data_IF_708460192689
#
_entry.id   IF_708460192689
#
_cell.length_a   1.000
_cell.length_b   1.000
_cell.length_c   1.000
_cell.angle_alpha   90.00
_cell.angle_beta   90.00
_cell.angle_gamma   90.00
#
_symmetry.space_group_name_H-M   'P 1'
#
loop_
_entity.id
_entity.type
_entity.pdbx_description
1 polymer ?
#
# COMPACT_ATOMS: atom_id res chain seq x y z
N UNK A 1 -2.48 -17.44 1.92
CA UNK A 1 -2.61 -17.98 2.66
C UNK A 1 -3.54 -17.20 3.47
N UNK A 2 -3.28 -16.03 4.41
CA UNK A 2 -4.59 -14.76 4.47
C UNK A 2 -5.62 -14.78 3.38
N UNK A 3 -5.71 -14.53 2.44
CA UNK A 3 -7.12 -14.61 1.39
C UNK A 3 -8.20 -16.25 1.67
N UNK A 4 -7.08 -17.35 1.77
CA UNK A 4 -7.18 -18.22 1.53
C UNK A 4 -8.09 -18.40 2.82
N UNK A 5 -7.74 -18.25 4.26
CA UNK A 5 -8.30 -18.23 5.64
C UNK A 5 -9.95 -17.37 5.59
N UNK A 6 -9.33 -16.34 4.91
CA UNK A 6 -11.03 -15.63 5.18
C UNK A 6 -11.61 -15.87 4.06
N UNK A 7 -11.69 -16.73 3.05
CA UNK A 7 -12.74 -17.64 2.32
C UNK A 7 -13.14 -18.48 2.97
N UNK A 8 -12.55 -19.41 4.03
CA UNK A 8 -12.58 -20.86 4.27
C UNK A 8 -13.43 -20.47 5.73
N UNK A 9 -13.03 -19.52 6.64
CA UNK A 9 -13.35 -19.51 8.28
C UNK A 9 -14.36 -20.32 8.33
N UNK A 10 -14.55 -20.41 9.19
CA UNK A 10 -13.72 -21.06 10.05
C UNK A 10 -12.76 -21.86 10.19
N UNK A 11 -12.58 -22.92 9.03
CA UNK A 11 -12.63 -23.98 8.30
C UNK A 11 -10.94 -23.63 7.44
N UNK A 12 -9.55 -24.54 7.76
CA UNK A 12 -8.83 -24.09 7.31
C UNK A 12 -8.51 -24.55 5.85
N UNK A 13 -8.24 -24.53 4.45
CA UNK A 13 -7.59 -24.85 2.95
C UNK A 13 -6.45 -25.82 3.34
N UNK A 14 -6.50 -26.67 2.66
CA UNK A 14 -5.46 -27.55 2.66
C UNK A 14 -4.37 -27.36 1.60
N UNK A 15 -3.05 -27.67 1.18
CA UNK A 15 -2.34 -27.15 0.20
C UNK A 15 -2.66 -25.85 -0.79
N UNK A 16 -2.86 -24.55 0.25
CA UNK A 16 -3.10 -23.40 -0.23
C UNK A 16 -1.26 -23.10 -0.89
N UNK A 17 -0.40 -23.28 -0.61
CA UNK A 17 0.82 -23.08 -0.24
C UNK A 17 1.55 -24.46 -0.17
N UNK A 18 2.73 -24.65 -0.92
CA UNK A 18 4.05 -25.86 -0.78
C UNK A 18 4.10 -25.64 0.12
N UNK A 19 3.95 -27.00 1.32
CA UNK A 19 4.49 -27.16 2.72
C UNK A 19 6.44 -27.09 2.42
N UNK A 20 6.67 -26.34 3.25
CA UNK A 20 8.08 -26.60 3.79
C UNK A 20 8.89 -27.86 3.94
N UNK A 21 10.02 -27.93 3.01
CA UNK A 21 10.62 -29.36 3.53
C UNK A 21 11.25 -29.05 4.56
N UNK A 22 11.17 -29.97 6.02
CA UNK A 22 11.83 -29.83 7.10
C UNK A 22 12.64 -31.05 6.89
N UNK A 23 12.59 -31.88 5.80
CA UNK A 23 13.79 -32.92 5.95
C UNK A 23 15.24 -32.29 5.17
N UNK A 24 14.84 -30.95 5.05
CA UNK A 24 16.31 -30.57 4.04
C UNK A 24 16.76 -29.26 5.46
N UNK A 25 18.27 -29.11 5.84
CA UNK A 25 19.12 -27.69 6.02
C UNK A 25 18.26 -26.97 5.15
N UNK A 26 18.06 -25.83 5.74
CA UNK A 26 17.57 -24.48 5.67
C UNK A 26 18.32 -23.37 5.88
N UNK A 27 18.74 -22.57 5.82
CA UNK A 27 19.37 -21.11 6.08
C UNK A 27 18.38 -19.82 5.74
N UNK A 28 17.82 -18.79 6.54
CA UNK A 28 17.23 -17.78 6.14
C UNK A 28 18.29 -16.80 7.20
N UNK A 29 18.27 -15.70 6.55
CA UNK A 29 19.20 -14.59 6.73
C UNK A 29 18.51 -13.24 6.90
N UNK A 30 18.18 -12.30 7.71
CA UNK A 30 17.64 -11.64 8.26
C UNK A 30 18.44 -10.31 8.29
N UNK A 31 18.41 -8.76 8.13
CA UNK A 31 19.33 -8.26 8.21
C UNK A 31 18.21 -6.74 8.79
N UNK A 32 18.58 -5.86 9.57
CA UNK A 32 17.79 -4.55 9.79
C UNK A 32 17.11 -3.79 8.71
N UNK A 33 15.97 -3.02 8.67
CA UNK A 33 15.71 -2.40 7.38
C UNK A 33 16.09 -1.44 7.08
N UNK A 34 17.03 -1.01 6.31
CA UNK A 34 17.37 0.55 6.02
C UNK A 34 15.91 1.32 5.63
N UNK A 35 15.77 2.15 6.62
CA UNK A 35 14.21 2.96 6.41
C UNK A 35 14.64 4.05 5.59
N UNK A 36 15.97 4.26 5.39
CA UNK A 36 16.38 5.78 4.24
C UNK A 36 16.28 4.94 2.69
N UNK A 37 16.91 3.84 2.56
CA UNK A 37 16.51 3.65 1.41
C UNK A 37 15.67 2.50 1.16
N UNK A 38 14.23 2.31 1.56
CA UNK A 38 12.86 1.85 1.86
C UNK A 38 12.13 2.17 3.07
N UNK A 39 11.49 4.00 2.56
CA UNK A 39 10.84 4.53 3.01
C UNK A 39 9.10 4.38 3.31
N UNK A 40 8.94 3.00 2.79
CA UNK A 40 7.48 2.11 2.51
C UNK A 40 6.91 2.38 3.63
N UNK A 41 7.70 1.16 4.61
CA UNK A 41 7.72 0.69 5.53
C UNK A 41 7.10 2.03 7.06
N UNK A 42 7.63 3.03 6.77
CA UNK A 42 7.83 3.94 7.93
C UNK A 42 6.31 4.89 7.47
N UNK A 43 6.19 5.44 5.96
CA UNK A 43 5.24 5.44 5.42
C UNK A 43 3.95 5.02 5.85
N UNK A 44 3.62 3.51 5.71
CA UNK A 44 2.80 3.05 6.40
C UNK A 44 2.35 2.76 7.28
N UNK A 45 3.46 2.95 8.28
CA UNK A 45 3.08 3.36 9.88
C UNK A 45 2.26 4.55 10.17
N UNK A 46 2.73 5.73 9.64
CA UNK A 46 2.71 6.51 9.69
C UNK A 46 0.93 7.14 9.14
N UNK A 47 0.78 6.48 8.08
CA UNK A 47 -0.29 6.40 7.25
C UNK A 47 -1.65 5.75 8.35
N UNK A 48 -1.09 4.75 8.97
CA UNK A 48 -2.21 3.64 9.92
C UNK A 48 -2.13 4.14 11.52
N UNK A 49 -0.73 5.18 11.50
CA UNK A 49 -1.22 5.77 12.99
C UNK A 49 -2.11 7.10 12.64
N UNK A 50 -2.43 7.56 11.39
CA UNK A 50 -3.07 9.10 11.28
C UNK A 50 -4.17 8.84 11.35
N UNK A 51 -4.75 7.91 10.58
CA UNK A 51 -6.24 8.00 10.29
C UNK A 51 -6.38 6.66 9.39
N UNK A 52 -7.67 6.03 9.21
CA UNK A 52 -8.15 4.76 8.40
C UNK A 52 -7.99 5.48 6.83
N UNK A 53 -8.10 6.76 6.35
CA UNK A 53 -8.65 7.80 5.11
C UNK A 53 -6.90 7.79 4.68
N UNK A 54 -6.14 7.94 5.51
CA UNK A 54 -4.77 8.14 4.97
C UNK A 54 -4.10 6.54 4.21
N UNK A 55 -4.25 5.75 5.00
CA UNK A 55 -4.77 3.72 4.59
C UNK A 55 -4.96 4.03 3.12
N UNK A 56 -6.24 4.40 3.36
CA UNK A 56 -7.29 4.38 1.95
C UNK A 56 -6.16 5.29 0.36
N UNK A 57 -5.89 6.11 0.60
CA UNK A 57 -5.06 7.18 -0.06
C UNK A 57 -3.65 6.52 -0.21
N UNK A 58 -3.21 5.95 0.54
CA UNK A 58 -1.58 5.26 0.29
C UNK A 58 -1.90 3.98 -0.50
N UNK A 59 -2.73 3.35 0.20
CA UNK A 59 -3.03 2.31 -0.80
C UNK A 59 -3.36 2.20 -2.60
N UNK A 60 -4.52 3.61 -2.77
CA UNK A 60 -5.10 3.91 -4.03
C UNK A 60 -4.04 4.42 -4.64
N UNK A 61 -3.20 5.40 -3.84
CA UNK A 61 -2.23 6.20 -5.07
C UNK A 61 -0.75 5.04 -5.08
N UNK A 62 -0.46 4.42 -3.96
CA UNK A 62 0.37 2.91 -4.28
C UNK A 62 0.13 2.02 -5.78
N UNK A 63 -1.08 1.59 -5.70
CA UNK A 63 -1.57 1.19 -7.16
C UNK A 63 -1.25 1.78 -8.46
N UNK A 64 -2.05 2.80 -8.18
CA UNK A 64 -1.62 4.00 -9.43
C UNK A 64 0.17 4.27 -9.84
N UNK A 65 0.77 4.07 -8.63
CA UNK A 65 2.20 4.40 -9.40
C UNK A 65 2.78 2.95 -9.61
N UNK A 66 2.27 1.82 -9.05
CA UNK A 66 2.95 0.55 -10.05
C UNK A 66 2.28 0.37 -10.75
N UNK A 67 1.12 0.42 -11.25
CA UNK A 67 0.73 0.50 -12.63
C UNK A 67 1.53 0.95 -13.85
N UNK A 68 1.81 2.49 -13.37
CA UNK A 68 2.83 3.42 -14.44
C UNK A 68 4.22 2.46 -14.24
N UNK A 69 4.80 2.33 -13.08
CA UNK A 69 5.76 1.70 -13.29
C UNK A 69 5.80 0.46 -14.31
N UNK A 70 4.56 -0.12 -14.09
CA UNK A 70 4.65 -1.86 -14.99
C UNK A 70 4.62 -1.17 -16.56
N UNK A 71 4.13 0.04 -16.85
CA UNK A 71 3.64 0.51 -18.18
C UNK A 71 5.12 1.46 -18.53
N UNK A 72 6.28 1.32 -17.70
CA UNK A 72 7.32 2.38 -18.02
C UNK A 72 7.07 3.62 -18.23
N UNK A 73 6.32 4.01 -17.14
CA UNK A 73 6.40 5.45 -17.56
C UNK A 73 6.46 6.48 -15.89
N UNK A 74 6.65 5.36 -15.20
CA UNK A 74 7.40 5.95 -13.78
C UNK A 74 8.89 5.14 -13.50
N UNK A 75 9.89 5.29 -13.02
CA UNK A 75 10.67 4.71 -12.26
C UNK A 75 10.47 3.97 -11.21
N UNK A 76 11.06 2.81 -10.65
CA UNK A 76 10.95 2.09 -9.28
C UNK A 76 10.77 3.12 -8.20
N UNK A 77 11.96 3.90 -8.00
CA UNK A 77 11.89 4.87 -6.70
C UNK A 77 10.88 5.65 -6.64
N UNK A 78 10.32 6.24 -8.07
CA UNK A 78 9.50 7.38 -8.30
C UNK A 78 7.81 6.52 -7.37
N UNK A 79 7.60 5.40 -7.38
CA UNK A 79 6.52 5.06 -6.80
C UNK A 79 6.49 5.64 -5.41
N UNK A 80 7.50 5.23 -4.72
CA UNK A 80 7.35 5.69 -3.38
C UNK A 80 7.04 6.99 -3.16
N UNK A 81 8.11 8.25 -4.31
CA UNK A 81 7.47 9.51 -4.30
C UNK A 81 6.36 9.99 -4.75
N UNK A 82 5.61 9.46 -5.14
CA UNK A 82 4.42 9.67 -5.83
C UNK A 82 3.49 9.34 -4.79
N UNK A 83 3.93 8.45 -3.76
CA UNK A 83 2.77 8.20 -3.17
C UNK A 83 2.77 9.47 -1.86
N UNK A 84 3.81 9.53 -1.75
CA UNK A 84 4.28 10.55 -0.60
C UNK A 84 3.79 12.11 -0.69
N UNK A 85 4.05 12.27 -1.81
CA UNK A 85 3.26 13.90 -2.52
C UNK A 85 1.59 13.54 -2.47
N UNK A 86 1.32 12.70 -3.07
CA UNK A 86 -0.52 12.25 -2.96
C UNK A 86 -0.89 12.75 -1.03
N UNK A 87 -0.12 11.55 -0.30
CA UNK A 87 -0.31 11.99 0.90
C UNK A 87 -0.13 13.73 1.28
N UNK A 88 0.81 13.93 0.99
CA UNK A 88 1.30 15.44 1.37
C UNK A 88 0.65 16.66 0.91
N UNK A 89 0.02 16.32 -0.16
CA UNK A 89 -1.20 16.80 -0.82
C UNK A 89 -2.74 17.23 -0.05
N UNK A 90 -2.92 16.14 0.63
CA UNK A 90 -4.38 15.80 1.02
C UNK A 90 -4.12 15.48 2.59
N UNK A 91 -3.05 15.43 3.68
CA UNK A 91 -3.22 15.40 4.74
C UNK A 91 -3.73 16.21 5.76
N UNK A 92 -4.32 17.44 5.05
CA UNK A 92 -4.37 18.54 6.09
C UNK A 92 -6.07 18.10 5.76
N UNK A 93 -7.29 17.86 4.52
CA UNK A 93 -8.38 17.33 4.37
C UNK A 93 -8.39 16.04 5.13
N UNK A 94 -7.67 14.88 5.05
CA UNK A 94 -7.94 13.95 6.22
C UNK A 94 -7.81 13.96 7.49
N UNK A 95 -6.68 14.91 8.04
CA UNK A 95 -6.86 15.02 9.55
C UNK A 95 -8.24 15.83 10.02
N UNK A 96 -8.73 16.67 8.97
CA UNK A 96 -10.17 17.43 9.52
C UNK A 96 -11.28 16.46 9.65
N UNK A 97 -11.56 15.04 8.71
CA UNK A 97 -12.29 14.35 8.95
C UNK A 97 -11.69 12.52 8.87
N UNK A 98 -11.05 11.96 9.81
CA UNK A 98 -10.16 11.27 9.61
C UNK A 98 -10.51 10.02 9.83
N UNK A 99 -12.22 9.40 9.80
CA UNK A 99 -13.11 8.76 9.94
C UNK A 99 -13.73 8.23 8.51
N UNK A 100 -14.15 7.27 7.48
CA UNK A 100 -15.62 7.01 6.81
C UNK A 100 -16.62 6.98 7.43
N UNK A 101 -17.57 8.26 6.81
CA UNK A 101 -19.21 7.89 7.01
C UNK A 101 -19.50 6.71 6.38
N UNK A 102 -19.71 6.46 5.16
CA UNK A 102 -19.91 4.94 4.42
C UNK A 102 -19.04 4.91 3.17
N UNK A 103 -19.43 3.98 2.29
CA UNK A 103 -18.61 2.89 1.10
C UNK A 103 -18.21 4.10 0.23
N UNK A 104 -19.48 4.86 -0.26
CA UNK A 104 -19.23 6.12 -0.97
C UNK A 104 -18.30 6.71 -0.67
N UNK A 105 -18.23 7.50 0.64
CA UNK A 105 -17.24 8.77 0.92
C UNK A 105 -15.92 7.90 0.47
N UNK A 106 -15.65 6.78 0.95
CA UNK A 106 -14.23 5.54 0.73
C UNK A 106 -13.79 6.03 -0.96
N UNK A 107 -14.59 5.49 -1.60
CA UNK A 107 -14.73 5.37 -3.51
C UNK A 107 -14.22 6.45 -3.30
N UNK A 108 -14.66 7.92 -3.41
CA UNK A 108 -14.37 9.04 -3.87
C UNK A 108 -13.46 9.48 -3.51
N UNK A 109 -12.78 9.57 -1.83
CA UNK A 109 -11.42 9.62 -1.70
C UNK A 109 -10.28 8.71 -2.11
N UNK A 110 -10.88 7.31 -2.97
CA UNK A 110 -9.91 6.96 -3.76
C UNK A 110 -9.62 7.31 -5.22
N UNK A 111 -10.34 7.47 -5.72
CA UNK A 111 -10.81 8.07 -7.10
C UNK A 111 -9.76 9.49 -7.32
N UNK A 112 -10.02 10.19 -6.00
CA UNK A 112 -9.26 11.75 -6.01
C UNK A 112 -8.15 11.29 -6.09
N UNK A 113 -7.55 10.42 -4.52
CA UNK A 113 -6.11 10.05 -4.74
C UNK A 113 -5.49 9.03 -5.64
N UNK A 114 -6.13 8.33 -6.36
CA UNK A 114 -5.96 8.18 -7.99
C UNK A 114 -5.64 9.14 -9.10
N UNK A 115 -6.77 9.94 -9.30
CA UNK A 115 -6.41 11.21 -9.85
C UNK A 115 -5.13 11.98 -9.42
N UNK A 116 -5.04 12.33 -8.51
CA UNK A 116 -3.79 13.62 -7.93
C UNK A 116 -2.78 12.61 -8.65
N UNK A 117 -2.45 11.46 -8.24
CA UNK A 117 -1.20 9.93 -8.83
C UNK A 117 -0.94 10.65 -10.01
N UNK A 118 -1.91 9.95 -10.85
CA UNK A 118 -1.77 10.05 -12.30
C UNK A 118 -1.53 11.85 -12.47
N UNK A 119 -1.86 12.68 -12.00
CA UNK A 119 -1.48 14.26 -12.66
C UNK A 119 -0.18 14.40 -11.88
N UNK A 120 0.55 14.02 -10.89
CA UNK A 120 1.95 13.80 -10.53
C UNK A 120 2.78 12.85 -11.45
N UNK A 121 2.35 12.12 -11.86
CA UNK A 121 2.94 10.67 -13.00
C UNK A 121 3.37 11.61 -14.21
N UNK A 122 2.17 12.29 -14.95
CA UNK A 122 2.30 12.50 -16.22
C UNK A 122 2.83 14.16 -16.42
N UNK A 123 3.38 15.00 -14.60
CA UNK A 123 4.27 16.03 -15.15
C UNK A 123 5.52 15.51 -15.00
N UNK A 124 6.44 14.33 -14.42
CA UNK A 124 7.64 14.04 -14.84
C UNK A 124 7.72 13.55 -15.52
#
# INVERSE_FOLDING_TARGET
LPIALGLSAPDRMTNVAAACDWTQAATWTFEPLDDEAFPAVQLARHCLAASEKHTAVLNAANEQAVHAFLEHRLPYLGIVDTVKAVLDQMDAELRGNPLFTDVEEMNQLELEARRRADDLINKQ
#
